data_IF_781570425490
#
_entry.id   IF_781570425490
#
_cell.length_a   1.000
_cell.length_b   1.000
_cell.length_c   1.000
_cell.angle_alpha   90.00
_cell.angle_beta   90.00
_cell.angle_gamma   90.00
#
_symmetry.space_group_name_H-M   'P 1'
#
loop_
_entity.id
_entity.type
_entity.pdbx_description
1 polymer ?
#
# COMPACT_ATOMS: atom_id res chain seq x y z
N UNK A 1 24.90 4.87 -4.93
CA UNK A 1 23.73 5.30 -5.60
C UNK A 1 23.71 5.39 -6.66
N UNK A 2 22.90 5.20 -7.47
CA UNK A 2 23.26 5.43 -9.07
C UNK A 2 22.74 7.02 -9.84
N UNK A 3 22.53 7.87 -8.58
CA UNK A 3 21.60 9.01 -8.89
C UNK A 3 20.53 8.67 -10.03
N UNK A 4 20.01 7.79 -10.01
CA UNK A 4 18.04 7.60 -10.46
C UNK A 4 17.00 7.97 -9.43
N UNK A 5 15.85 8.16 -10.23
CA UNK A 5 15.06 8.32 -8.83
C UNK A 5 13.90 7.49 -9.65
N UNK A 6 13.54 6.67 -8.80
CA UNK A 6 12.34 5.34 -8.91
C UNK A 6 11.10 6.53 -8.66
N UNK A 7 9.93 6.83 -9.74
CA UNK A 7 9.08 7.00 -10.10
C UNK A 7 7.65 6.30 -10.45
N UNK A 8 6.96 6.30 -9.10
CA UNK A 8 5.61 5.68 -9.38
C UNK A 8 4.35 6.58 -9.38
N UNK A 9 3.23 6.48 -9.75
CA UNK A 9 2.22 6.56 -9.70
C UNK A 9 1.14 6.06 -9.86
N UNK A 10 0.08 6.13 -8.74
CA UNK A 10 -1.52 5.62 -8.62
C UNK A 10 -2.20 6.00 -9.16
N UNK A 11 -3.44 6.23 -10.37
CA UNK A 11 -4.15 7.02 -11.28
C UNK A 11 -5.08 6.34 -11.21
N UNK A 12 -6.76 6.53 -11.08
CA UNK A 12 -7.73 6.09 -11.33
C UNK A 12 -7.95 5.95 -13.09
N UNK A 13 -8.83 4.54 -13.23
CA UNK A 13 -8.07 4.07 -14.71
C UNK A 13 -9.18 4.98 -15.90
N UNK A 14 -9.85 5.79 -15.31
CA UNK A 14 -10.83 6.57 -15.96
C UNK A 14 -9.99 7.57 -16.74
N UNK A 15 -8.63 8.13 -16.05
CA UNK A 15 -7.75 8.94 -16.26
C UNK A 15 -6.66 8.56 -17.51
N UNK A 16 -6.17 7.44 -17.16
CA UNK A 16 -5.55 6.60 -18.02
C UNK A 16 -6.59 6.32 -19.16
N UNK A 17 -7.58 6.33 -19.22
CA UNK A 17 -8.31 5.72 -20.75
C UNK A 17 -8.63 7.17 -21.11
N UNK A 18 -8.39 8.89 -20.59
CA UNK A 18 -9.14 9.74 -21.25
C UNK A 18 -7.10 10.13 -21.80
N UNK A 19 -6.28 9.75 -21.71
CA UNK A 19 -5.44 10.12 -22.30
C UNK A 19 -4.72 9.58 -23.00
N UNK A 20 -4.00 9.79 -24.18
CA UNK A 20 -3.45 8.98 -25.05
C UNK A 20 -2.18 8.05 -24.65
N UNK A 21 -1.56 8.48 -23.52
CA UNK A 21 -0.19 7.61 -23.22
C UNK A 21 -0.50 7.99 -21.40
N UNK A 22 0.41 6.35 -20.95
CA UNK A 22 0.73 6.93 -19.40
C UNK A 22 1.90 7.91 -18.99
N UNK A 23 2.47 8.07 -20.44
CA UNK A 23 3.56 9.13 -19.90
C UNK A 23 3.05 10.41 -20.04
N UNK A 24 2.33 11.53 -20.22
CA UNK A 24 1.27 12.05 -20.62
C UNK A 24 0.13 12.01 -19.46
N UNK A 25 -0.39 10.99 -19.13
CA UNK A 25 -1.08 11.13 -17.89
C UNK A 25 0.24 11.65 -16.44
N UNK A 26 1.12 11.00 -16.78
CA UNK A 26 1.93 11.44 -15.48
C UNK A 26 2.71 12.63 -15.73
N UNK A 27 3.03 13.59 -16.92
CA UNK A 27 2.95 14.82 -16.79
C UNK A 27 1.64 16.07 -16.74
N UNK A 28 0.58 15.49 -16.81
CA UNK A 28 -0.32 16.33 -16.19
C UNK A 28 -0.63 16.29 -14.92
N UNK A 29 0.03 14.89 -14.21
CA UNK A 29 0.02 15.13 -12.63
C UNK A 29 0.95 15.83 -11.70
N UNK A 30 1.91 15.79 -12.95
CA UNK A 30 3.34 16.61 -12.26
C UNK A 30 2.68 17.95 -12.40
N UNK A 31 2.05 18.38 -13.65
CA UNK A 31 2.28 19.87 -14.18
C UNK A 31 1.25 20.49 -13.56
N UNK A 32 0.19 19.45 -12.70
CA UNK A 32 -1.02 19.99 -11.85
C UNK A 32 -0.47 20.16 -10.16
N UNK A 33 0.56 18.88 -9.85
CA UNK A 33 0.94 18.94 -8.39
C UNK A 33 2.24 20.01 -8.32
N UNK A 34 3.01 20.63 -9.22
CA UNK A 34 4.08 21.59 -9.40
C UNK A 34 3.29 22.58 -9.54
N UNK A 35 2.20 22.82 -9.76
CA UNK A 35 2.02 24.34 -10.60
C UNK A 35 2.50 25.30 -9.23
N UNK A 36 3.34 26.33 -9.65
CA UNK A 36 3.76 27.61 -9.40
C UNK A 36 5.08 27.18 -8.09
N UNK A 37 5.53 25.74 -8.67
CA UNK A 37 6.57 25.56 -8.25
C UNK A 37 7.55 24.80 -8.99
N UNK A 38 9.07 24.67 -8.78
CA UNK A 38 10.24 23.82 -9.77
C UNK A 38 9.45 22.77 -9.91
N UNK A 39 8.98 21.39 -10.61
CA UNK A 39 9.24 20.10 -11.01
C UNK A 39 10.42 19.33 -11.04
N UNK A 40 10.75 18.59 -10.18
CA UNK A 40 11.88 18.38 -10.16
C UNK A 40 12.33 16.72 -11.15
N UNK A 41 11.36 16.51 -11.62
CA UNK A 41 11.26 16.13 -12.73
C UNK A 41 11.24 16.11 -14.18
N UNK A 42 12.24 15.80 -15.42
CA UNK A 42 11.86 16.27 -16.42
C UNK A 42 11.11 16.00 -17.34
N UNK A 43 9.52 16.35 -17.22
CA UNK A 43 8.56 16.10 -18.17
C UNK A 43 8.83 15.68 -19.86
N UNK A 44 9.73 16.20 -20.19
CA UNK A 44 10.03 15.37 -21.36
C UNK A 44 10.46 14.44 -21.88
N UNK A 45 11.42 13.69 -20.89
CA UNK A 45 11.94 12.40 -20.43
C UNK A 45 11.48 11.64 -20.51
N UNK A 46 9.92 11.53 -19.77
CA UNK A 46 8.81 10.65 -19.51
C UNK A 46 8.65 10.04 -20.42
N UNK A 47 8.92 10.77 -21.90
CA UNK A 47 7.99 9.79 -22.95
C UNK A 47 9.10 9.19 -23.84
N UNK A 48 10.44 8.96 -23.26
CA UNK A 48 11.44 7.94 -23.75
C UNK A 48 11.49 6.67 -22.21
N UNK A 49 10.89 6.99 -21.52
CA UNK A 49 11.39 6.05 -20.62
C UNK A 49 10.18 5.20 -20.31
N UNK A 50 10.45 3.70 -20.16
CA UNK A 50 10.11 2.24 -20.09
C UNK A 50 9.00 2.27 -19.06
N UNK A 51 7.59 3.01 -19.01
CA UNK A 51 6.34 3.24 -18.52
C UNK A 51 5.96 1.93 -18.23
N UNK A 52 6.04 1.06 -16.72
CA UNK A 52 5.24 -0.31 -16.88
C UNK A 52 3.89 0.22 -16.08
N UNK A 53 2.68 0.15 -16.80
CA UNK A 53 1.19 0.12 -16.26
C UNK A 53 1.02 -1.24 -15.32
N UNK A 54 0.84 -1.39 -14.60
CA UNK A 54 -0.07 -2.53 -13.34
C UNK A 54 -1.40 -2.43 -13.92
N UNK A 55 -1.96 -3.62 -13.62
CA UNK A 55 -3.34 -4.14 -13.81
C UNK A 55 -3.83 -3.77 -11.95
N UNK A 56 -5.04 -3.43 -12.06
CA UNK A 56 -5.73 -3.07 -10.47
C UNK A 56 -4.73 -3.73 -9.75
N UNK A 57 -4.14 -3.12 -9.28
CA UNK A 57 -3.84 -3.85 -7.80
C UNK A 57 -4.62 -4.14 -6.59
N UNK A 58 -5.59 -3.32 -6.18
CA UNK A 58 -6.20 -3.31 -5.44
C UNK A 58 -7.37 -4.71 -5.26
N UNK A 59 -6.50 -6.10 -4.54
CA UNK A 59 -7.76 -6.92 -4.45
C UNK A 59 -7.81 -7.38 -3.04
N UNK A 60 -7.98 -8.85 -2.89
CA UNK A 60 -8.45 -9.28 -1.56
C UNK A 60 -8.76 -10.71 -1.65
N UNK A 61 -8.23 -11.59 -1.58
CA UNK A 61 -8.01 -13.04 -1.61
C UNK A 61 -8.09 -14.29 -0.63
N UNK A 62 -7.48 -13.53 0.65
CA UNK A 62 -7.77 -14.16 1.91
C UNK A 62 -6.35 -14.96 2.17
N UNK A 63 -6.03 -15.11 3.08
CA UNK A 63 -5.10 -15.47 3.90
C UNK A 63 -4.28 -17.14 3.75
N UNK A 64 -6.17 -18.19 3.21
CA UNK A 64 -6.45 -19.45 2.66
C UNK A 64 -7.20 -19.46 1.53
N UNK A 65 -6.21 -20.61 1.02
CA UNK A 65 -7.28 -20.95 -0.29
C UNK A 65 -9.04 -21.35 0.46
N UNK A 66 -9.95 -21.09 -0.01
CA UNK A 66 -11.12 -21.87 0.13
C UNK A 66 -11.77 -23.53 -0.24
N UNK A 67 -10.55 -23.68 -1.26
CA UNK A 67 -11.07 -25.11 -1.94
C UNK A 67 -9.23 -25.53 -1.84
N UNK A 68 -8.61 -25.18 -1.08
CA UNK A 68 -7.41 -25.97 -0.88
C UNK A 68 -6.82 -25.63 0.52
N UNK A 69 -7.00 -25.96 2.33
CA UNK A 69 -6.16 -26.22 3.01
C UNK A 69 -4.95 -26.36 3.32
N UNK A 70 -4.55 -25.97 2.01
CA UNK A 70 -2.72 -26.36 2.34
C UNK A 70 -1.98 -25.30 1.45
N UNK A 71 -3.07 -24.51 1.08
CA UNK A 71 -2.37 -23.30 0.35
C UNK A 71 -2.57 -21.94 0.70
N UNK A 72 -1.05 -21.90 1.62
CA UNK A 72 -1.01 -20.29 2.55
C UNK A 72 -0.43 -19.24 1.80
N UNK A 73 -1.35 -18.04 1.73
CA UNK A 73 -0.98 -16.55 1.12
C UNK A 73 -0.25 -15.86 1.71
N UNK A 74 0.60 -15.13 1.91
CA UNK A 74 1.27 -13.91 2.46
C UNK A 74 1.25 -12.79 1.66
N UNK A 75 1.87 -11.75 2.40
CA UNK A 75 1.86 -10.33 1.86
C UNK A 75 0.75 -9.75 0.48
N UNK A 76 1.24 -9.42 -0.48
CA UNK A 76 0.35 -8.87 -1.88
C UNK A 76 -0.56 -9.92 -2.40
N UNK A 77 -0.02 -11.33 -1.86
CA UNK A 77 -0.86 -12.96 -2.54
C UNK A 77 -2.14 -12.49 -1.83
N UNK A 78 -1.98 -12.35 -0.10
CA UNK A 78 -3.29 -12.22 0.41
C UNK A 78 -4.80 -11.13 0.08
N UNK A 79 -3.80 -10.24 -0.37
CA UNK A 79 -4.98 -8.65 -0.71
C UNK A 79 -3.41 -7.81 -0.38
N UNK A 80 -3.98 -6.72 -1.55
CA UNK A 80 -3.01 -5.38 -1.94
C UNK A 80 -3.95 -4.47 -1.60
N UNK A 81 -3.27 -3.64 -1.07
CA UNK A 81 -4.65 -2.23 -0.26
C UNK A 81 -4.67 -1.18 -1.08
N UNK A 82 -3.06 -0.77 -1.37
CA UNK A 82 -2.48 0.75 -1.49
C UNK A 82 -1.32 0.77 -1.54
N UNK A 83 -1.06 1.48 -2.13
CA UNK A 83 0.73 1.82 -1.73
C UNK A 83 1.46 3.08 -1.68
N UNK A 84 0.26 4.02 -1.00
CA UNK A 84 0.79 5.46 0.08
C UNK A 84 1.57 5.28 0.93
N UNK A 85 1.27 4.19 2.01
CA UNK A 85 1.79 4.13 3.51
C UNK A 85 3.23 3.37 3.35
N UNK A 86 3.40 3.05 2.47
CA UNK A 86 4.85 2.08 2.91
C UNK A 86 4.92 0.71 3.08
N UNK A 87 3.38 0.66 3.86
CA UNK A 87 3.19 -0.47 4.76
C UNK A 87 3.84 -2.21 4.14
N UNK A 88 3.18 -2.05 3.22
CA UNK A 88 3.17 -3.69 2.21
C UNK A 88 4.48 -4.86 2.81
N UNK A 89 5.64 -4.00 2.71
CA UNK A 89 6.55 -4.69 3.33
C UNK A 89 6.81 -5.47 4.26
N UNK A 90 6.09 -4.78 5.59
CA UNK A 90 5.87 -4.87 6.43
C UNK A 90 5.25 -6.17 6.36
N UNK A 91 4.11 -5.65 6.24
CA UNK A 91 2.78 -6.60 6.67
C UNK A 91 3.12 -8.11 5.41
N UNK A 92 4.11 -8.43 4.81
CA UNK A 92 4.60 -8.72 3.96
C UNK A 92 5.56 -9.77 5.17
N UNK A 93 6.24 -9.43 5.48
CA UNK A 93 7.17 -10.22 6.41
C UNK A 93 6.48 -10.35 8.06
N UNK A 94 5.39 -9.50 8.46
CA UNK A 94 3.99 -10.30 9.55
C UNK A 94 3.20 -11.20 9.05
N UNK A 95 2.78 -11.17 8.21
CA UNK A 95 2.05 -12.36 6.96
C UNK A 95 2.86 -13.57 7.05
N UNK A 96 4.20 -13.48 6.50
CA UNK A 96 5.06 -15.11 6.58
C UNK A 96 5.56 -15.35 8.13
N UNK A 97 5.48 -14.70 8.89
CA UNK A 97 6.01 -15.31 10.45
C UNK A 97 4.88 -15.98 10.91
N UNK A 98 3.48 -15.28 10.55
CA UNK A 98 2.08 -15.73 11.13
C UNK A 98 2.08 -16.94 10.44
N UNK A 99 1.92 -16.84 9.47
CA UNK A 99 2.24 -18.75 8.33
C UNK A 99 3.22 -19.73 9.72
N UNK A 100 4.55 -19.32 9.00
CA UNK A 100 5.36 -20.20 9.63
C UNK A 100 5.01 -20.23 11.03
N UNK A 101 4.91 -19.67 12.03
CA UNK A 101 4.29 -19.75 13.53
C UNK A 101 2.97 -20.79 13.19
N UNK A 102 2.17 -21.00 12.81
CA UNK A 102 0.96 -21.46 12.25
C UNK A 102 1.20 -23.06 11.79
N UNK A 103 2.15 -23.11 10.84
CA UNK A 103 2.53 -24.44 10.16
C UNK A 103 3.40 -25.24 11.45
N UNK A 104 4.29 -24.56 12.61
CA UNK A 104 5.22 -25.82 13.18
C UNK A 104 4.42 -25.20 15.25
N UNK A 105 4.42 -26.73 15.14
CA UNK A 105 4.22 -26.40 16.91
C UNK A 105 5.49 -26.32 17.81
N UNK A 106 5.35 -26.16 19.12
CA UNK A 106 6.16 -25.97 19.94
C UNK A 106 7.14 -26.73 20.14
N UNK A 107 6.72 -28.51 19.48
CA UNK A 107 8.05 -28.99 19.74
C UNK A 107 8.79 -29.49 18.31
N UNK A 108 8.45 -28.51 17.53
CA UNK A 108 9.32 -28.33 15.85
C UNK A 108 8.55 -29.29 14.94
N UNK A 109 7.20 -30.17 14.98
CA UNK A 109 6.63 -30.63 13.91
C UNK A 109 5.86 -29.85 13.10
N UNK A 110 5.66 -30.66 12.03
CA UNK A 110 4.38 -29.87 11.06
C UNK A 110 3.17 -30.19 11.69
N UNK A 111 2.41 -28.80 11.70
CA UNK A 111 0.77 -29.17 12.03
C UNK A 111 0.30 -29.80 11.07
N UNK A 112 -1.24 -30.45 11.26
CA UNK A 112 -1.78 -31.10 10.47
C UNK A 112 -2.48 -30.14 9.35
N UNK A 113 -2.45 -29.53 8.02
CA UNK A 113 -2.81 -28.67 7.20
C UNK A 113 -4.06 -28.23 7.79
N UNK A 114 -5.24 -28.55 7.97
CA UNK A 114 -6.31 -27.99 8.23
C UNK A 114 -6.26 -27.17 10.16
N UNK A 115 -5.48 -27.75 11.02
CA UNK A 115 -5.16 -26.89 12.10
C UNK A 115 -4.39 -25.92 11.79
N UNK A 116 -3.22 -25.89 11.54
CA UNK A 116 -2.33 -24.73 10.41
C UNK A 116 -3.18 -23.89 10.16
N UNK A 117 -3.85 -23.44 8.71
CA UNK A 117 -4.83 -23.12 8.05
C UNK A 117 -5.59 -22.30 9.35
N UNK A 118 -6.53 -23.32 9.78
CA UNK A 118 -7.07 -22.52 11.04
C UNK A 118 -6.17 -21.57 11.64
N UNK A 119 -5.21 -21.78 12.46
CA UNK A 119 -4.91 -20.78 13.04
C UNK A 119 -3.96 -19.56 12.63
N UNK A 120 -3.71 -20.18 11.01
CA UNK A 120 -3.12 -18.79 10.36
C UNK A 120 -3.64 -17.79 10.14
N UNK A 121 -5.29 -18.17 9.42
CA UNK A 121 -6.53 -17.46 9.62
C UNK A 121 -6.73 -16.35 10.18
N UNK A 122 -7.18 -17.19 11.81
CA UNK A 122 -7.54 -16.19 12.61
C UNK A 122 -6.51 -15.46 13.29
N UNK A 123 -5.08 -15.88 12.95
CA UNK A 123 -4.07 -14.64 13.55
C UNK A 123 -3.46 -13.60 12.77
N UNK A 124 -3.65 -13.90 11.53
CA UNK A 124 -3.85 -12.85 10.01
C UNK A 124 -5.13 -12.01 10.58
N UNK A 125 -6.01 -12.68 10.45
CA UNK A 125 -7.44 -11.08 10.88
C UNK A 125 -7.31 -10.90 12.41
N UNK A 126 -6.52 -11.39 13.54
CA UNK A 126 -6.30 -10.76 14.54
C UNK A 126 -5.15 -9.73 14.53
N UNK A 127 -4.10 -9.73 13.58
CA UNK A 127 -2.81 -8.80 13.79
C UNK A 127 -3.23 -7.90 12.41
N UNK A 128 -3.91 -8.57 11.21
CA UNK A 128 -3.81 -7.24 10.05
C UNK A 128 -4.87 -6.58 9.67
N UNK A 129 -6.34 -7.08 10.28
CA UNK A 129 -7.59 -6.57 9.51
C UNK A 129 -7.86 -5.15 10.05
N UNK A 130 -6.97 -4.39 11.33
CA UNK A 130 -7.60 -3.42 11.64
C UNK A 130 -6.47 -2.91 10.83
N UNK A 131 -4.87 -3.23 10.58
CA UNK A 131 -4.26 -2.22 9.96
C UNK A 131 -4.82 -2.04 8.31
N UNK A 132 -5.27 -3.11 8.00
CA UNK A 132 -5.88 -2.89 6.63
C UNK A 132 -7.07 -2.09 6.33
N UNK A 133 -8.25 -2.01 7.44
CA UNK A 133 -9.21 -0.81 7.72
C UNK A 133 -8.52 0.56 7.54
N UNK A 134 -7.70 0.64 8.67
CA UNK A 134 -6.63 1.80 8.44
C UNK A 134 -6.32 2.31 7.12
N UNK A 135 -5.47 1.64 6.68
CA UNK A 135 -5.19 2.22 4.93
C UNK A 135 -6.39 2.21 4.19
N UNK A 136 -7.42 1.48 4.23
CA UNK A 136 -8.33 1.70 3.06
C UNK A 136 -8.83 2.86 3.80
N UNK A 137 -8.73 3.40 4.69
CA UNK A 137 -9.59 4.79 5.48
C UNK A 137 -8.98 5.81 4.68
N UNK A 138 -7.60 5.60 5.11
CA UNK A 138 -6.59 6.85 4.42
C UNK A 138 -6.98 6.76 2.99
N UNK A 139 -6.95 5.76 2.45
CA UNK A 139 -6.91 5.62 0.75
C UNK A 139 -8.43 6.63 0.26
N UNK A 140 -9.20 6.70 0.99
CA UNK A 140 -10.46 7.19 0.62
C UNK A 140 -10.53 8.32 0.84
N UNK A 141 -10.05 8.96 2.04
CA UNK A 141 -9.35 10.27 2.37
C UNK A 141 -8.92 10.95 1.35
N UNK A 142 -7.75 10.57 1.11
CA UNK A 142 -6.89 11.00 -0.15
C UNK A 142 -7.55 11.12 -1.51
N UNK A 143 -8.53 9.85 -1.76
CA UNK A 143 -9.37 9.97 -2.64
C UNK A 143 -10.50 11.42 -2.95
N UNK A 144 -10.63 12.32 -1.93
CA UNK A 144 -11.53 13.32 -2.23
C UNK A 144 -10.34 14.21 -1.65
N UNK A 145 -10.11 15.48 -2.99
CA UNK A 145 -9.51 16.90 -2.91
C UNK A 145 -9.66 17.90 -2.27
N UNK A 146 -10.61 18.07 -1.27
CA UNK A 146 -10.99 18.84 -0.44
C UNK A 146 -10.17 18.12 1.30
N UNK A 147 -10.47 16.94 1.23
CA UNK A 147 -10.00 16.33 2.65
C UNK A 147 -8.63 16.85 2.29
N UNK A 148 -7.91 16.10 1.25
CA UNK A 148 -7.00 16.34 1.08
C UNK A 148 -6.19 18.12 1.38
N UNK A 149 -6.80 19.12 0.29
CA UNK A 149 -6.13 20.22 0.46
C UNK A 149 -6.58 21.14 1.84
N UNK A 150 -7.75 21.06 2.41
CA UNK A 150 -8.17 21.08 3.86
C UNK A 150 -6.78 20.59 5.21
N UNK A 151 -6.68 19.40 4.90
CA UNK A 151 -5.97 18.67 5.70
C UNK A 151 -4.46 19.51 5.34
N UNK A 152 -3.83 19.50 3.97
CA UNK A 152 -3.04 20.27 4.48
C UNK A 152 -2.88 21.72 4.49
N UNK A 153 -3.97 22.53 4.16
CA UNK A 153 -3.86 24.23 4.32
C UNK A 153 -3.89 23.98 6.01
N UNK A 154 -4.38 23.15 6.85
CA UNK A 154 -4.41 22.97 8.69
C UNK A 154 -3.13 22.14 9.11
N UNK A 155 -2.79 21.41 8.42
CA UNK A 155 -1.61 21.04 8.32
C UNK A 155 0.20 22.25 8.52
N UNK A 156 -0.12 23.08 7.62
CA UNK A 156 0.42 24.61 7.90
C UNK A 156 0.39 25.06 9.16
N UNK A 157 -1.17 25.53 9.93
CA UNK A 157 -1.54 26.03 10.54
C UNK A 157 -1.11 25.44 11.84
N UNK A 158 -1.09 24.33 11.82
CA UNK A 158 -0.65 23.57 13.46
C UNK A 158 0.75 22.31 13.51
N UNK A 159 1.69 23.01 12.84
CA UNK A 159 3.58 21.84 12.75
C UNK A 159 3.33 20.88 13.45
N UNK A 160 2.80 21.28 14.70
CA UNK A 160 2.98 20.25 16.04
C UNK A 160 2.13 19.03 16.11
N UNK A 161 0.74 18.88 14.88
CA UNK A 161 -0.06 17.96 15.03
C UNK A 161 0.72 17.23 13.72
N UNK A 162 1.35 17.91 13.04
CA UNK A 162 1.59 17.29 11.63
C UNK A 162 2.74 16.10 11.79
N UNK A 163 3.28 15.87 12.91
CA UNK A 163 4.36 15.13 13.25
C UNK A 163 3.55 13.95 13.85
N UNK A 164 2.72 13.64 14.85
CA UNK A 164 1.87 13.17 15.19
C UNK A 164 0.98 12.08 13.81
N UNK A 165 0.60 13.08 12.84
CA UNK A 165 -0.85 12.87 11.85
C UNK A 165 0.27 12.03 10.88
N UNK A 166 1.74 12.32 10.52
CA UNK A 166 2.75 11.72 9.68
C UNK A 166 2.44 10.34 10.33
N UNK A 167 3.06 9.98 11.63
CA UNK A 167 3.23 8.57 12.50
C UNK A 167 2.01 7.85 12.12
N UNK A 168 0.54 8.47 12.54
CA UNK A 168 -0.68 7.79 12.01
C UNK A 168 -0.47 7.05 10.53
N UNK A 169 -0.33 7.74 9.48
CA UNK A 169 0.18 7.60 8.13
C UNK A 169 1.19 6.81 7.75
N UNK A 170 2.83 7.20 8.40
CA UNK A 170 3.48 5.63 8.08
C UNK A 170 3.48 4.81 9.00
N UNK A 171 2.49 4.55 9.78
CA UNK A 171 2.31 3.59 10.61
C UNK A 171 3.11 3.26 11.84
N UNK A 172 3.74 4.38 12.09
CA UNK A 172 4.93 4.43 13.48
C UNK A 172 3.80 4.67 14.87
N UNK A 173 2.82 3.86 15.42
CA UNK A 173 2.57 3.96 16.38
C UNK A 173 3.52 3.44 17.50
N UNK A 174 3.91 4.21 18.07
CA UNK A 174 4.78 4.03 19.34
C UNK A 174 3.75 2.82 20.33
N UNK A 175 4.17 1.16 20.24
CA UNK A 175 3.56 0.50 21.37
C UNK A 175 3.67 0.55 22.75
N UNK A 176 3.17 1.26 23.40
CA UNK A 176 3.12 1.45 24.69
C UNK A 176 3.08 -0.41 25.35
#
# INVERSE_FOLDING_TARGET
>A
EDNTIDVAAAMHPSVLRQTESPAKALSHLLAEAFHGTTCPIDCASLNDMPIRATPQLTHQTGPIDPDCRKLFRIGDAVGYIEPFTGEGIGWALLSARLASESLITETGHLRPAAQAASHYQRRYHRALTWHHRRCRLVSLALRSPRLVSTSVQVAGYFPRLTGSVAQLITGNIPTR
#
